data_IF_722849278023
#
_entry.id   IF_722849278023
#
_cell.length_a   1.000
_cell.length_b   1.000
_cell.length_c   1.000
_cell.angle_alpha   90.00
_cell.angle_beta   90.00
_cell.angle_gamma   90.00
#
_symmetry.space_group_name_H-M   'P 1'
#
loop_
_entity.id
_entity.type
_entity.pdbx_description
1 polymer ?
#
# COMPACT_ATOMS: atom_id res chain seq x y z
N UNK A 1 -13.03 -23.94 -63.66
CA UNK A 1 -13.92 -24.22 -64.63
C UNK A 1 -15.03 -23.40 -64.12
N UNK A 2 -14.95 -21.89 -64.39
CA UNK A 2 -14.23 -21.16 -65.83
C UNK A 2 -13.83 -19.90 -64.52
N UNK A 3 -13.18 -18.72 -64.76
CA UNK A 3 -12.43 -18.14 -66.09
C UNK A 3 -13.43 -17.40 -66.40
N UNK A 4 -13.41 -16.12 -67.31
CA UNK A 4 -12.34 -14.83 -66.91
C UNK A 4 -12.66 -13.68 -67.40
N UNK A 5 -12.27 -12.80 -66.68
CA UNK A 5 -12.43 -11.27 -67.41
C UNK A 5 -13.32 -10.28 -67.68
N UNK A 6 -13.47 -8.78 -68.24
CA UNK A 6 -12.54 -8.27 -68.27
C UNK A 6 -13.20 -6.54 -67.68
N UNK A 7 -12.40 -5.67 -67.80
CA UNK A 7 -11.27 -4.56 -68.99
C UNK A 7 -10.37 -4.27 -68.15
N UNK A 8 -9.60 -3.09 -68.78
CA UNK A 8 -8.38 -2.40 -68.15
C UNK A 8 -8.77 -0.69 -68.21
N UNK A 9 -7.69 -0.66 -67.14
CA UNK A 9 -7.44 0.64 -66.86
C UNK A 9 -7.62 1.96 -68.47
N UNK A 10 -7.74 3.03 -67.49
CA UNK A 10 -7.35 4.53 -68.21
C UNK A 10 -6.68 5.77 -67.29
N UNK A 11 -6.11 6.59 -67.63
CA UNK A 11 -4.41 6.75 -67.18
C UNK A 11 -4.69 8.30 -66.39
N UNK A 12 -3.78 8.10 -65.47
CA UNK A 12 -3.32 9.37 -64.37
C UNK A 12 -3.90 10.68 -65.44
N UNK A 13 -3.92 11.94 -64.64
CA UNK A 13 -3.42 12.91 -63.96
C UNK A 13 -4.03 14.37 -63.84
N UNK A 14 -4.23 14.30 -62.13
CA UNK A 14 -4.50 15.83 -61.61
C UNK A 14 -3.97 15.70 -59.66
N UNK A 15 -2.39 16.61 -59.85
CA UNK A 15 -1.92 17.63 -58.54
C UNK A 15 -1.78 16.74 -57.24
N UNK A 16 -0.77 15.97 -56.88
CA UNK A 16 0.08 17.07 -56.28
C UNK A 16 -0.66 18.15 -55.38
N UNK A 17 -1.00 17.68 -54.24
CA UNK A 17 -1.54 18.36 -53.19
C UNK A 17 -1.59 17.64 -52.02
N UNK A 18 -0.85 17.26 -51.18
CA UNK A 18 -0.65 16.24 -50.32
C UNK A 18 0.82 16.41 -49.44
N UNK A 19 1.23 17.44 -49.45
CA UNK A 19 2.65 17.46 -48.58
C UNK A 19 1.98 18.23 -47.39
N UNK A 20 3.01 17.57 -46.40
CA UNK A 20 3.22 18.20 -44.82
C UNK A 20 2.23 19.24 -44.36
N UNK A 21 1.15 19.26 -43.80
CA UNK A 21 0.31 19.65 -42.74
C UNK A 21 0.03 17.58 -41.88
N UNK A 22 0.79 17.87 -40.50
CA UNK A 22 2.21 18.57 -39.69
C UNK A 22 2.30 18.13 -39.19
N UNK A 23 3.60 17.17 -38.81
CA UNK A 23 4.54 16.47 -37.80
C UNK A 23 4.85 17.52 -36.47
N UNK A 24 3.52 17.84 -35.95
CA UNK A 24 3.78 19.59 -35.57
C UNK A 24 2.41 19.35 -34.18
N UNK A 25 1.33 18.57 -34.51
CA UNK A 25 0.07 18.40 -32.80
C UNK A 25 0.94 17.04 -32.39
N UNK A 26 1.75 16.43 -32.68
CA UNK A 26 2.44 14.90 -31.95
C UNK A 26 3.88 15.38 -30.99
N UNK A 27 4.02 16.78 -31.17
CA UNK A 27 4.93 17.42 -29.69
C UNK A 27 3.16 17.70 -28.65
N UNK A 28 3.07 16.78 -28.01
CA UNK A 28 2.80 16.98 -26.63
C UNK A 28 3.69 17.72 -25.91
N UNK A 29 3.39 18.97 -25.36
CA UNK A 29 4.08 19.54 -24.79
C UNK A 29 4.72 18.66 -23.78
N UNK A 30 6.62 19.12 -24.08
CA UNK A 30 7.32 18.50 -22.99
C UNK A 30 6.85 20.01 -22.50
N UNK A 31 6.06 20.25 -20.99
CA UNK A 31 5.44 21.15 -21.04
C UNK A 31 6.74 21.61 -19.81
N UNK A 32 7.06 22.85 -19.63
CA UNK A 32 7.20 23.81 -18.60
C UNK A 32 6.31 23.44 -17.65
N UNK A 33 7.07 22.86 -16.77
CA UNK A 33 6.55 22.26 -15.38
C UNK A 33 6.48 23.54 -14.91
N UNK A 34 4.97 24.45 -14.48
CA UNK A 34 5.17 24.89 -13.51
C UNK A 34 5.73 24.76 -12.15
N UNK A 35 6.14 25.71 -11.54
CA UNK A 35 6.85 25.52 -10.20
C UNK A 35 5.66 25.43 -9.16
N UNK A 36 4.40 25.65 -9.40
CA UNK A 36 3.33 25.50 -9.00
C UNK A 36 2.76 24.47 -8.40
N UNK A 37 3.06 23.37 -9.15
CA UNK A 37 2.97 21.55 -8.62
C UNK A 37 3.66 21.38 -7.25
N UNK A 38 5.06 22.09 -7.02
CA UNK A 38 5.66 22.24 -5.62
C UNK A 38 4.82 22.63 -4.48
N UNK A 39 4.26 23.88 -5.38
CA UNK A 39 3.10 24.88 -4.31
C UNK A 39 2.21 24.35 -3.37
N UNK A 40 1.48 23.08 -4.18
CA UNK A 40 0.71 22.07 -3.46
C UNK A 40 1.19 21.44 -2.59
N UNK A 41 2.48 21.24 -2.77
CA UNK A 41 3.05 20.19 -1.37
C UNK A 41 2.62 20.93 0.19
N UNK A 42 2.06 20.01 0.38
CA UNK A 42 1.80 20.84 2.37
C UNK A 42 3.12 19.62 3.12
N UNK A 43 3.61 19.94 3.47
CA UNK A 43 5.04 19.71 4.31
C UNK A 43 4.21 18.99 5.29
N UNK A 44 4.69 17.77 6.04
CA UNK A 44 4.54 17.32 7.37
C UNK A 44 5.05 18.26 8.49
N UNK A 45 4.03 18.78 9.59
CA UNK A 45 4.88 19.41 10.63
C UNK A 45 5.44 18.11 11.86
N UNK A 46 6.66 18.33 11.75
CA UNK A 46 7.08 17.62 12.69
C UNK A 46 7.06 17.35 14.12
N UNK A 47 7.01 19.09 14.48
CA UNK A 47 6.80 19.64 15.46
C UNK A 47 5.55 18.90 16.34
N UNK A 48 4.90 18.35 15.79
CA UNK A 48 3.92 17.58 16.65
C UNK A 48 5.03 16.38 17.27
N UNK A 49 6.09 15.44 16.91
CA UNK A 49 6.44 14.86 17.28
C UNK A 49 7.23 15.34 18.26
N UNK A 50 7.59 16.70 18.12
CA UNK A 50 8.81 16.82 19.14
C UNK A 50 8.53 16.72 20.63
N UNK A 51 9.79 16.41 21.38
CA UNK A 51 9.37 16.40 23.07
C UNK A 51 8.44 15.13 23.18
N UNK A 52 8.08 14.01 22.60
CA UNK A 52 7.23 13.13 23.10
C UNK A 52 7.95 12.40 22.77
N UNK A 53 7.81 10.67 23.93
CA UNK A 53 8.71 9.90 24.50
C UNK A 53 7.77 8.56 24.37
N UNK A 54 8.00 7.62 23.41
CA UNK A 54 7.55 5.83 23.31
C UNK A 54 7.08 5.27 24.67
N UNK A 55 6.06 5.81 25.50
CA UNK A 55 5.68 5.51 26.80
C UNK A 55 4.68 4.02 27.18
N UNK A 56 4.18 3.93 26.14
CA UNK A 56 3.30 2.76 26.05
C UNK A 56 4.19 0.72 25.32
N UNK A 57 3.53 -0.36 25.62
CA UNK A 57 4.23 -1.32 25.43
C UNK A 57 4.02 -0.87 23.77
N UNK A 58 3.03 -1.06 23.11
CA UNK A 58 2.76 -1.23 21.95
C UNK A 58 3.48 -0.02 21.13
N UNK A 59 3.59 0.99 21.34
CA UNK A 59 4.68 1.72 21.10
C UNK A 59 6.11 1.73 21.28
N UNK A 60 6.49 0.94 22.21
CA UNK A 60 8.33 0.46 22.39
C UNK A 60 8.45 -0.99 21.57
N UNK A 61 7.30 -2.01 21.80
CA UNK A 61 7.54 -2.97 20.46
C UNK A 61 7.39 -2.42 19.02
N UNK A 62 6.27 -1.48 18.84
CA UNK A 62 6.82 -1.20 17.35
C UNK A 62 8.01 -0.30 16.67
N UNK A 63 8.52 0.29 17.33
CA UNK A 63 10.03 1.32 17.76
C UNK A 63 10.70 0.05 17.43
N UNK A 64 10.75 -1.40 18.39
CA UNK A 64 12.06 -2.65 18.05
C UNK A 64 12.16 -3.28 16.66
N UNK A 65 10.41 -3.50 16.51
CA UNK A 65 10.33 -4.31 15.13
C UNK A 65 10.73 -3.46 13.87
N UNK A 66 10.62 -2.19 13.99
CA UNK A 66 10.83 -1.02 12.49
C UNK A 66 12.55 -0.97 13.03
N UNK A 67 13.18 -0.71 14.06
CA UNK A 67 14.67 -0.95 13.81
C UNK A 67 15.86 -2.10 13.85
N UNK A 68 15.06 -3.40 13.92
CA UNK A 68 15.39 -4.23 13.62
C UNK A 68 15.34 -5.02 12.13
N UNK A 69 14.07 -4.07 11.64
CA UNK A 69 14.22 -4.27 9.79
C UNK A 69 15.08 -3.30 9.72
N UNK A 70 15.16 -1.95 9.71
CA UNK A 70 16.00 -0.68 9.28
C UNK A 70 17.37 -1.28 9.72
N UNK A 71 17.85 -2.26 10.73
CA UNK A 71 19.48 -2.63 10.61
C UNK A 71 19.18 -3.82 9.80
N UNK A 72 18.64 -5.03 9.24
CA UNK A 72 18.88 -5.34 7.67
C UNK A 72 19.09 -5.16 6.62
N UNK A 73 18.17 -3.67 6.66
CA UNK A 73 18.11 -3.10 5.44
C UNK A 73 19.29 -2.18 4.97
N UNK A 74 19.74 -1.41 5.72
CA UNK A 74 21.07 -0.67 5.93
C UNK A 74 21.94 -2.05 5.84
N UNK A 75 22.46 -2.91 6.57
CA UNK A 75 23.46 -3.65 6.42
C UNK A 75 23.30 -5.18 5.53
N UNK A 76 22.87 -6.40 5.38
CA UNK A 76 23.23 -7.55 4.73
C UNK A 76 21.67 -6.78 3.58
N UNK A 77 20.90 -6.61 3.88
CA UNK A 77 19.83 -6.54 2.44
C UNK A 77 20.47 -5.78 1.20
N UNK A 78 21.27 -4.73 2.00
CA UNK A 78 22.03 -3.28 1.13
C UNK A 78 23.01 -3.72 0.19
N UNK A 79 23.82 -4.97 0.93
CA UNK A 79 25.25 -5.49 0.09
C UNK A 79 24.55 -6.46 -1.03
N UNK A 80 23.40 -7.38 -0.42
CA UNK A 80 22.32 -8.08 -1.49
C UNK A 80 21.69 -7.88 -2.81
N UNK A 81 22.13 -6.69 -2.18
CA UNK A 81 20.95 -6.05 -3.69
C UNK A 81 22.06 -5.09 -4.09
N UNK A 82 23.21 -5.39 -4.08
CA UNK A 82 24.63 -4.79 -4.99
C UNK A 82 24.91 -3.40 -4.84
N UNK A 83 24.08 -2.72 -3.48
CA UNK A 83 23.64 -0.81 -3.69
C UNK A 83 25.20 -0.60 -3.14
N UNK A 84 26.36 -1.15 -2.68
CA UNK A 84 27.44 -0.52 -2.36
C UNK A 84 28.18 -0.06 -3.59
N UNK A 85 27.45 0.18 -4.96
CA UNK A 85 28.20 0.64 -5.96
C UNK A 85 26.78 1.55 -6.55
N UNK A 86 27.02 2.87 -7.09
CA UNK A 86 26.45 3.78 -7.89
C UNK A 86 27.14 3.39 -9.54
N UNK A 87 26.02 3.76 -10.14
CA UNK A 87 25.52 3.49 -11.62
C UNK A 87 26.39 4.91 -12.13
N UNK A 88 27.10 5.12 -13.58
CA UNK A 88 27.94 6.41 -13.62
C UNK A 88 27.12 7.48 -13.77
N UNK A 89 25.64 7.48 -13.67
CA UNK A 89 24.54 9.33 -13.47
C UNK A 89 24.44 8.78 -12.06
N UNK A 90 24.85 8.50 -10.96
CA UNK A 90 24.41 8.92 -9.55
C UNK A 90 23.79 7.98 -9.08
N UNK A 91 22.97 6.98 -9.28
CA UNK A 91 21.58 6.35 -8.84
C UNK A 91 21.68 4.71 -8.88
N UNK A 92 21.11 4.53 -8.01
CA UNK A 92 21.36 2.73 -7.79
C UNK A 92 20.41 2.17 -8.93
N UNK A 93 20.77 1.07 -8.98
CA UNK A 93 20.62 0.35 -10.17
C UNK A 93 19.93 -0.86 -9.87
N UNK A 94 18.43 -0.50 -10.00
CA UNK A 94 17.21 -1.13 -9.49
C UNK A 94 17.55 -2.91 -9.69
N UNK A 95 18.08 -3.12 -10.95
CA UNK A 95 17.89 -4.67 -11.31
C UNK A 95 16.73 -5.55 -12.25
N UNK A 96 16.28 -3.94 -12.69
CA UNK A 96 14.97 -4.34 -13.19
C UNK A 96 13.61 -3.31 -12.85
N UNK A 97 12.61 -3.63 -13.58
CA UNK A 97 11.12 -2.83 -13.77
C UNK A 97 10.07 -3.99 -12.50
N UNK A 98 10.60 -5.07 -12.85
CA UNK A 98 9.29 -5.64 -11.81
C UNK A 98 9.16 -5.90 -10.52
N UNK A 99 7.91 -6.45 -9.75
CA UNK A 99 7.56 -6.30 -8.56
C UNK A 99 8.61 -6.37 -7.49
N UNK A 100 9.69 -7.33 -7.55
CA UNK A 100 10.79 -7.89 -6.62
C UNK A 100 12.02 -7.08 -7.09
N UNK A 101 12.29 -6.50 -7.97
CA UNK A 101 13.13 -5.19 -8.24
C UNK A 101 13.06 -3.95 -7.76
N UNK A 102 11.37 -3.14 -7.99
CA UNK A 102 10.83 -1.98 -7.35
C UNK A 102 10.36 -1.89 -5.80
N UNK A 103 9.54 -2.83 -5.93
CA UNK A 103 8.84 -2.98 -4.21
C UNK A 103 9.70 -3.20 -3.39
N UNK A 104 10.30 -3.72 -2.86
CA UNK A 104 11.14 -3.83 -1.56
C UNK A 104 12.11 -2.35 -1.90
N UNK A 105 12.33 -1.99 -2.82
CA UNK A 105 13.46 -0.85 -2.58
C UNK A 105 12.23 0.49 -2.19
N UNK A 106 10.96 0.84 -2.67
CA UNK A 106 10.24 1.35 -2.39
C UNK A 106 9.73 0.98 -0.53
N UNK A 107 9.42 -0.23 -0.13
CA UNK A 107 9.44 -0.51 1.33
C UNK A 107 10.18 0.01 1.91
N UNK A 108 11.45 -0.09 1.94
CA UNK A 108 12.86 0.06 2.33
C UNK A 108 13.04 1.81 2.95
N UNK A 109 12.88 1.94 1.65
CA UNK A 109 13.05 3.62 1.34
C UNK A 109 11.99 4.24 2.45
N UNK A 110 10.18 3.98 2.55
CA UNK A 110 9.77 4.32 3.28
C UNK A 110 9.80 4.20 4.61
N UNK A 111 10.32 2.65 5.31
CA UNK A 111 10.90 2.50 6.71
C UNK A 111 12.07 3.20 7.07
N UNK A 112 12.94 3.71 6.34
CA UNK A 112 14.08 4.38 6.67
C UNK A 112 13.93 6.04 7.03
N UNK A 113 12.73 6.45 5.93
CA UNK A 113 12.33 7.46 6.19
C UNK A 113 11.65 7.53 7.30
N UNK A 114 10.58 7.13 7.73
CA UNK A 114 9.81 7.03 9.01
C UNK A 114 10.22 7.11 10.23
N UNK A 115 11.29 6.06 10.39
CA UNK A 115 12.39 5.81 10.98
C UNK A 115 13.11 7.11 11.83
N UNK A 116 13.95 7.75 10.23
CA UNK A 116 14.39 8.73 10.60
C UNK A 116 13.56 10.38 10.98
N UNK A 117 12.67 10.36 10.28
CA UNK A 117 11.50 11.58 10.17
C UNK A 117 10.73 11.70 11.91
N UNK A 118 10.89 10.29 12.21
CA UNK A 118 9.90 10.49 13.56
C UNK A 118 10.77 10.31 14.86
N UNK A 119 12.13 10.27 14.70
CA UNK A 119 12.62 10.28 15.81
C UNK A 119 13.02 8.98 16.51
N UNK A 120 12.76 7.70 15.47
CA UNK A 120 13.21 6.37 16.83
C UNK A 120 14.41 5.88 15.89
N UNK A 121 15.12 6.72 14.77
CA UNK A 121 16.69 6.14 14.73
C UNK A 121 17.40 6.22 15.44
N UNK A 122 18.11 4.98 15.90
CA UNK A 122 19.15 4.74 17.06
C UNK A 122 20.15 3.95 16.36
N UNK A 123 20.97 4.82 15.99
CA UNK A 123 22.81 4.64 15.70
C UNK A 123 23.18 3.42 16.06
N UNK A 124 22.59 3.38 17.67
CA UNK A 124 23.90 1.82 18.60
C UNK A 124 22.09 0.89 18.20
N UNK A 125 21.48 1.07 18.07
CA UNK A 125 20.61 -0.22 17.73
C UNK A 125 20.82 -0.97 16.35
N UNK A 126 21.04 0.29 15.24
CA UNK A 126 21.19 -0.31 13.82
C UNK A 126 22.59 -0.10 13.61
N UNK A 127 23.47 0.08 14.07
CA UNK A 127 24.69 -0.03 13.74
C UNK A 127 25.28 1.01 12.57
N UNK A 128 24.44 1.83 11.83
CA UNK A 128 24.56 2.63 11.11
C UNK A 128 24.62 3.90 11.52
N UNK A 129 25.45 4.95 11.22
CA UNK A 129 25.14 6.26 11.11
C UNK A 129 24.13 6.85 11.24
N UNK A 130 23.33 7.96 11.74
CA UNK A 130 21.77 8.52 11.03
C UNK A 130 22.49 9.25 9.55
N UNK A 131 23.53 9.86 9.80
CA UNK A 131 24.01 10.88 8.61
C UNK A 131 23.69 9.50 7.17
N UNK A 132 24.79 8.36 7.33
CA UNK A 132 24.75 7.55 5.94
C UNK A 132 23.41 7.28 5.88
N UNK A 133 22.15 6.81 6.69
CA UNK A 133 21.07 5.91 6.57
C UNK A 133 20.54 7.17 5.75
N UNK A 134 21.11 8.50 6.19
CA UNK A 134 19.56 8.97 5.74
C UNK A 134 20.20 9.64 3.85
N UNK A 135 21.42 9.08 3.81
CA UNK A 135 22.21 9.57 2.68
C UNK A 135 21.39 8.14 1.59
N UNK A 136 21.71 6.94 2.84
CA UNK A 136 21.01 6.00 1.22
C UNK A 136 19.53 6.14 1.84
N UNK A 137 18.83 6.82 2.40
CA UNK A 137 17.31 6.89 2.18
C UNK A 137 17.33 7.83 0.85
N UNK A 138 17.66 9.12 0.80
CA UNK A 138 17.45 10.30 0.17
C UNK A 138 17.98 9.26 -1.43
N UNK A 139 19.30 8.38 -1.18
CA UNK A 139 19.40 7.57 -2.66
C UNK A 139 18.55 6.83 -3.21
N UNK A 140 17.71 5.65 -2.15
CA UNK A 140 16.51 5.13 -2.65
C UNK A 140 15.80 6.24 -3.25
N UNK A 141 14.76 7.08 -2.58
CA UNK A 141 13.93 7.73 -3.19
C UNK A 141 14.61 8.28 -4.81
N UNK A 142 16.08 8.99 -4.62
CA UNK A 142 16.23 9.44 -6.66
C UNK A 142 16.25 8.59 -7.08
N UNK A 143 16.69 7.01 -6.77
CA UNK A 143 16.78 6.03 -7.73
C UNK A 143 15.49 5.60 -8.09
N UNK A 144 14.41 5.65 -7.10
CA UNK A 144 13.35 4.90 -7.22
C UNK A 144 12.32 5.92 -7.96
N UNK A 145 11.92 7.36 -7.77
CA UNK A 145 11.70 8.34 -8.82
C UNK A 145 12.51 8.35 -10.24
N UNK A 146 13.26 8.04 -10.47
CA UNK A 146 14.20 8.93 -11.92
C UNK A 146 13.96 7.43 -12.62
N UNK A 147 13.90 6.37 -12.31
CA UNK A 147 13.96 5.18 -12.50
C UNK A 147 12.63 4.59 -12.97
N UNK A 148 11.57 5.22 -12.46
CA UNK A 148 9.99 5.11 -13.35
C UNK A 148 9.94 5.89 -14.84
N UNK A 149 9.03 5.26 -15.23
CA UNK A 149 8.48 5.68 -16.97
C UNK A 149 8.23 7.06 -16.80
N UNK A 150 7.73 7.93 -16.03
CA UNK A 150 7.11 9.53 -16.30
C UNK A 150 9.09 10.07 -16.27
N UNK A 151 9.88 9.73 -16.43
CA UNK A 151 11.16 10.16 -15.95
C UNK A 151 12.05 9.72 -16.94
N UNK A 152 12.20 8.20 -17.15
CA UNK A 152 13.43 7.61 -17.88
C UNK A 152 12.31 6.44 -18.47
N UNK A 153 13.02 6.24 -19.77
CA UNK A 153 12.00 5.64 -21.13
C UNK A 153 12.58 4.09 -20.66
N UNK A 154 11.52 3.66 -20.96
CA UNK A 154 11.53 2.08 -20.30
C UNK A 154 11.40 1.80 -19.09
N UNK A 155 11.08 3.00 -18.50
CA UNK A 155 11.48 2.59 -16.80
C UNK A 155 9.96 2.01 -15.81
N UNK A 156 10.00 1.69 -14.68
CA UNK A 156 9.00 0.82 -14.48
C UNK A 156 7.41 1.78 -14.14
N UNK A 157 6.71 1.45 -14.32
CA UNK A 157 5.06 1.95 -14.02
C UNK A 157 3.72 1.37 -14.65
N UNK A 158 3.05 2.25 -14.54
CA UNK A 158 1.41 1.28 -15.12
C UNK A 158 1.49 0.36 -15.69
N UNK A 159 1.67 -0.32 -14.31
CA UNK A 159 1.50 -1.82 -14.36
C UNK A 159 1.05 -2.62 -13.31
N UNK A 160 0.77 -3.54 -12.76
CA UNK A 160 -0.18 -4.14 -11.73
C UNK A 160 1.34 -3.90 -10.65
N UNK A 161 0.41 -3.78 -9.99
CA UNK A 161 0.89 -3.06 -8.47
C UNK A 161 1.66 -1.47 -8.44
N UNK A 162 1.93 -1.39 -9.67
CA UNK A 162 3.15 0.23 -9.67
C UNK A 162 2.24 1.35 -8.77
N UNK A 163 0.98 1.30 -8.26
CA UNK A 163 0.94 2.20 -7.81
C UNK A 163 0.98 2.32 -6.44
N UNK A 164 0.89 1.14 -5.95
CA UNK A 164 1.53 0.69 -4.77
C UNK A 164 2.96 0.91 -4.46
N UNK A 165 3.77 0.71 -5.55
CA UNK A 165 5.34 0.68 -5.13
C UNK A 165 5.68 2.06 -5.08
N UNK A 166 4.82 2.79 -5.93
CA UNK A 166 4.89 4.10 -6.16
C UNK A 166 4.29 4.89 -5.10
N UNK A 167 3.23 4.24 -4.43
CA UNK A 167 2.74 5.00 -3.41
C UNK A 167 3.97 4.78 -1.64
N UNK A 168 4.34 3.89 -1.83
CA UNK A 168 5.64 3.78 -0.89
C UNK A 168 6.64 4.80 -1.26
N UNK A 169 6.96 4.83 -2.46
CA UNK A 169 8.16 5.81 -3.05
C UNK A 169 8.13 7.43 -2.54
N UNK A 170 6.31 7.60 -3.01
CA UNK A 170 6.47 9.13 -3.18
C UNK A 170 5.94 9.48 -1.57
N UNK A 171 5.93 8.47 -0.76
CA UNK A 171 5.31 8.63 0.98
C UNK A 171 7.03 9.27 1.47
N UNK A 172 8.05 8.10 1.23
CA UNK A 172 9.26 8.06 1.17
C UNK A 172 10.11 9.46 1.01
N UNK A 173 9.78 10.09 -0.26
CA UNK A 173 9.65 11.27 -0.58
C UNK A 173 9.26 12.52 -0.01
N UNK A 174 7.69 12.27 0.12
CA UNK A 174 7.29 13.49 1.45
C UNK A 174 7.98 13.36 2.49
N UNK A 175 8.14 12.44 3.20
CA UNK A 175 8.91 12.45 4.37
C UNK A 175 9.87 13.13 4.76
N UNK A 176 10.79 12.94 3.60
CA UNK A 176 12.12 13.30 3.05
C UNK A 176 12.20 14.76 2.45
N UNK A 177 10.77 15.39 2.30
CA UNK A 177 10.85 16.44 1.22
C UNK A 177 11.74 17.75 1.10
N UNK A 178 12.05 18.07 2.23
CA UNK A 178 13.64 19.21 2.74
C UNK A 178 14.45 18.86 3.11
N UNK A 179 14.49 17.62 2.16
CA UNK A 179 15.97 16.69 1.89
C UNK A 179 16.37 16.42 0.72
N UNK A 180 15.15 16.36 0.11
CA UNK A 180 15.47 16.03 -1.90
C UNK A 180 15.59 17.29 -2.73
N UNK A 181 16.67 16.84 -3.48
CA UNK A 181 16.83 18.38 -4.44
C UNK A 181 16.03 18.41 -5.20
N UNK A 182 15.90 19.72 -5.98
CA UNK A 182 14.88 20.01 -6.99
C UNK A 182 14.61 19.06 -7.96
N UNK A 183 15.14 18.42 -8.34
CA UNK A 183 15.23 17.30 -9.27
C UNK A 183 14.49 16.26 -8.81
N UNK A 184 14.47 15.60 -7.96
CA UNK A 184 14.19 14.36 -7.09
C UNK A 184 12.62 14.91 -6.73
N UNK A 185 12.96 16.13 -6.41
CA UNK A 185 11.22 16.55 -5.77
C UNK A 185 10.52 16.61 -7.04
N UNK A 186 10.70 17.07 -8.76
CA UNK A 186 9.98 17.22 -9.62
C UNK A 186 9.61 15.88 -10.26
N UNK A 187 10.46 14.94 -10.14
CA UNK A 187 11.36 13.42 -10.36
C UNK A 187 9.91 12.36 -9.73
N UNK A 188 9.68 13.07 -8.46
CA UNK A 188 8.60 12.08 -7.61
C UNK A 188 7.17 12.83 -8.09
N UNK A 189 7.13 14.36 -8.32
CA UNK A 189 6.27 14.72 -8.15
C UNK A 189 4.91 14.36 -10.18
N UNK A 190 6.37 13.96 -11.09
CA UNK A 190 6.12 13.64 -12.51
C UNK A 190 5.77 11.70 -12.22
N UNK A 191 6.07 11.08 -11.07
CA UNK A 191 5.61 9.84 -10.76
C UNK A 191 3.98 9.76 -10.08
N UNK A 192 4.03 10.34 -9.28
CA UNK A 192 2.80 10.79 -8.71
C UNK A 192 1.56 10.80 -9.71
N UNK A 193 1.86 11.99 -10.48
CA UNK A 193 0.98 12.50 -11.33
C UNK A 193 0.47 11.45 -12.30
N UNK A 194 1.46 10.24 -12.88
CA UNK A 194 1.19 9.55 -13.56
C UNK A 194 0.42 8.27 -13.21
N UNK A 195 0.89 8.25 -12.68
CA UNK A 195 0.35 7.05 -11.70
C UNK A 195 -1.10 7.01 -11.09
N UNK A 196 -1.18 8.38 -10.39
CA UNK A 196 -2.46 8.80 -9.89
C UNK A 196 -3.41 8.92 -12.10
N UNK A 197 -3.10 9.41 -12.43
CA UNK A 197 -3.98 9.48 -14.00
C UNK A 197 -3.80 8.01 -14.64
N UNK A 198 -3.34 7.07 -13.88
CA UNK A 198 -2.96 5.79 -14.91
C UNK A 198 -4.38 5.31 -13.91
N UNK A 199 -4.52 5.00 -12.69
CA UNK A 199 -5.65 4.73 -12.15
C UNK A 199 -6.94 5.36 -12.54
N UNK A 200 -7.06 6.32 -12.64
CA UNK A 200 -8.11 7.02 -12.41
C UNK A 200 -8.42 7.23 -14.06
N UNK A 201 -7.81 6.93 -15.32
CA UNK A 201 -8.46 6.84 -16.71
C UNK A 201 -7.51 5.49 -17.22
N UNK A 202 -6.50 4.83 -17.77
CA UNK A 202 -5.71 4.07 -18.42
C UNK A 202 -6.17 2.94 -18.02
N UNK A 203 -6.40 2.53 -16.56
CA UNK A 203 -6.76 1.60 -16.37
C UNK A 203 -8.49 1.03 -16.68
N UNK A 204 -8.86 1.96 -17.09
CA UNK A 204 -10.26 1.42 -18.01
C UNK A 204 -11.45 1.40 -16.77
N UNK A 205 -11.92 2.48 -16.53
CA UNK A 205 -12.80 2.70 -15.01
C UNK A 205 -12.11 1.90 -14.03
N UNK A 206 -11.14 2.38 -13.47
CA UNK A 206 -10.09 0.88 -12.93
C UNK A 206 -10.12 0.03 -12.55
N UNK A 207 -10.08 -1.44 -13.12
CA UNK A 207 -10.88 -2.36 -13.33
C UNK A 207 -11.09 -2.67 -11.63
N UNK A 208 -12.41 -2.37 -10.78
CA UNK A 208 -13.10 -2.94 -9.22
C UNK A 208 -13.28 -3.98 -9.31
N UNK A 209 -12.09 -4.80 -8.63
CA UNK A 209 -12.41 -6.31 -8.70
C UNK A 209 -13.42 -6.50 -7.45
N UNK A 210 -14.61 -7.05 -8.13
CA UNK A 210 -15.44 -7.35 -7.08
C UNK A 210 -15.34 -8.90 -6.82
N UNK A 211 -15.67 -9.96 -6.00
CA UNK A 211 -15.56 -11.23 -5.73
C UNK A 211 -17.22 -11.39 -6.08
N UNK A 212 -18.20 -10.85 -5.89
CA UNK A 212 -19.53 -11.43 -6.41
C UNK A 212 -20.15 -9.89 -7.03
N UNK A 213 -21.23 -9.77 -7.68
CA UNK A 213 -22.08 -8.58 -8.46
C UNK A 213 -22.59 -8.28 -7.29
N UNK A 214 -23.29 -7.47 -7.59
CA UNK A 214 -24.88 -6.48 -7.09
C UNK A 214 -26.09 -7.51 -6.77
N UNK A 215 -25.69 -8.90 -7.49
CA UNK A 215 -27.00 -9.52 -7.43
C UNK A 215 -26.63 -10.77 -6.54
N UNK A 216 -25.12 -11.05 -5.91
CA UNK A 216 -24.62 -11.36 -5.07
C UNK A 216 -23.58 -13.44 -5.92
N UNK A 217 -24.11 -12.66 -7.25
CA UNK A 217 -23.39 -13.78 -8.00
C UNK A 217 -21.53 -13.84 -8.17
N UNK A 218 -21.01 -15.14 -7.64
CA UNK A 218 -19.81 -15.00 -7.65
C UNK A 218 -18.76 -14.69 -9.30
N UNK A 219 -18.47 -13.55 -9.56
CA UNK A 219 -17.80 -13.40 -10.83
C UNK A 219 -16.32 -13.28 -10.50
N UNK A 220 -15.39 -13.51 -9.68
CA UNK A 220 -14.01 -14.18 -9.75
C UNK A 220 -13.88 -15.23 -8.89
N UNK A 221 -14.07 -16.11 -9.11
CA UNK A 221 -14.36 -17.21 -8.15
C UNK A 221 -13.07 -17.43 -7.88
N UNK A 222 -12.60 -17.73 -6.15
CA UNK A 222 -10.94 -17.87 -6.23
C UNK A 222 -10.21 -16.38 -6.00
N UNK A 223 -10.71 -15.29 -6.65
CA UNK A 223 -9.82 -14.29 -6.17
C UNK A 223 -10.79 -12.77 -5.76
N UNK A 224 -10.78 -12.28 -4.78
CA UNK A 224 -11.33 -11.20 -4.41
C UNK A 224 -11.05 -9.93 -5.28
N UNK A 225 -9.84 -9.62 -5.48
CA UNK A 225 -9.12 -8.43 -5.54
C UNK A 225 -9.42 -7.44 -4.95
N UNK A 226 -9.53 -7.74 -3.55
CA UNK A 226 -10.09 -6.82 -2.63
C UNK A 226 -8.88 -6.17 -1.61
N UNK A 227 -7.32 -6.48 -2.00
CA UNK A 227 -6.36 -6.13 -1.60
C UNK A 227 -5.68 -5.39 -3.34
N UNK A 228 -6.03 -5.83 -4.11
CA UNK A 228 -5.75 -5.14 -5.61
C UNK A 228 -6.55 -3.42 -5.39
N UNK A 229 -7.82 -3.01 -4.97
CA UNK A 229 -8.50 -2.15 -5.46
C UNK A 229 -7.30 -1.00 -4.02
N UNK A 230 -7.10 -1.76 -2.90
CA UNK A 230 -6.23 -0.99 -1.72
C UNK A 230 -5.16 -0.55 -2.18
N UNK A 231 -4.31 -1.66 -2.95
CA UNK A 231 -3.32 -1.60 -3.50
C UNK A 231 -3.46 -0.02 -4.52
N UNK A 232 -4.46 -0.14 -5.54
CA UNK A 232 -4.55 1.20 -6.14
C UNK A 232 -4.87 2.54 -5.42
N UNK A 233 -5.39 1.96 -4.53
CA UNK A 233 -5.44 3.37 -3.47
C UNK A 233 -4.94 4.18 -3.22
N UNK A 234 -3.44 3.27 -3.11
CA UNK A 234 -2.21 3.65 -2.21
C UNK A 234 -1.69 5.08 -2.76
N UNK A 235 -1.86 5.00 -4.05
CA UNK A 235 -1.02 6.44 -4.35
C UNK A 235 -1.88 7.76 -4.59
N UNK A 236 -3.07 7.72 -4.72
CA UNK A 236 -4.03 8.58 -4.50
C UNK A 236 -4.22 9.15 -3.13
N UNK A 237 -4.20 7.73 -2.03
CA UNK A 237 -4.21 8.60 -1.11
C UNK A 237 -2.79 9.38 -0.60
N UNK A 238 -1.79 8.92 -0.80
CA UNK A 238 -0.46 9.76 -0.82
C UNK A 238 -0.83 11.01 -1.06
N UNK A 239 -1.04 11.26 -2.55
CA UNK A 239 -1.41 12.53 -3.58
C UNK A 239 -2.40 13.23 -2.69
N UNK A 240 -3.34 13.16 -2.75
CA UNK A 240 -4.31 13.43 -1.55
C UNK A 240 -4.18 14.71 -0.42
N UNK A 241 -3.18 13.31 0.34
CA UNK A 241 -2.40 13.84 1.47
C UNK A 241 -1.74 14.77 1.69
N UNK A 242 -0.63 14.26 0.71
CA UNK A 242 0.25 15.74 0.49
C UNK A 242 0.24 16.64 -0.23
N UNK A 243 -0.65 16.94 -1.32
CA UNK A 243 -1.20 17.70 -2.32
C UNK A 243 -2.72 18.36 -2.02
N UNK A 244 -3.23 18.44 -0.61
CA UNK A 244 -4.34 19.03 -0.47
C UNK A 244 -5.10 20.48 -1.16
N UNK A 245 -4.28 21.19 -2.02
CA UNK A 245 -4.52 22.14 -2.39
C UNK A 245 -4.64 22.09 -4.12
N UNK A 246 -4.11 20.78 -4.61
CA UNK A 246 -4.03 20.76 -5.68
C UNK A 246 -5.04 20.18 -6.46
N UNK A 247 -5.49 20.82 -7.71
CA UNK A 247 -7.05 20.98 -8.56
C UNK A 247 -7.62 19.66 -8.62
N UNK A 248 -7.10 18.60 -8.77
CA UNK A 248 -7.84 17.09 -9.13
C UNK A 248 -7.60 16.58 -7.44
N UNK A 249 -7.90 17.65 -6.36
CA UNK A 249 -7.42 16.44 -5.22
C UNK A 249 -8.75 15.78 -4.80
N UNK A 250 -10.30 16.78 -4.73
CA UNK A 250 -11.57 16.34 -4.62
C UNK A 250 -11.80 14.92 -5.17
N UNK A 251 -11.38 14.70 -6.49
CA UNK A 251 -11.60 13.43 -7.58
C UNK A 251 -10.71 12.24 -6.81
N UNK A 252 -9.70 12.85 -6.70
CA UNK A 252 -8.64 11.47 -5.95
C UNK A 252 -9.26 11.13 -4.83
N UNK A 253 -9.57 11.97 -3.69
CA UNK A 253 -10.33 11.46 -2.47
C UNK A 253 -11.80 10.65 -3.22
N UNK A 254 -12.22 11.19 -4.12
CA UNK A 254 -13.75 10.23 -4.39
C UNK A 254 -13.65 9.17 -5.08
N UNK A 255 -12.43 9.35 -5.81
CA UNK A 255 -11.70 7.48 -6.58
C UNK A 255 -11.26 7.07 -5.21
N UNK A 256 -10.73 7.30 -4.44
CA UNK A 256 -10.15 6.61 -3.01
C UNK A 256 -11.06 5.89 -2.06
N UNK A 257 -12.12 7.26 -2.22
CA UNK A 257 -13.22 6.49 -1.20
C UNK A 257 -14.00 5.34 -2.01
N UNK A 258 -14.02 5.21 -3.07
CA UNK A 258 -14.77 4.03 -4.16
C UNK A 258 -14.23 3.19 -3.84
N UNK A 259 -12.68 2.97 -3.75
CA UNK A 259 -11.92 2.35 -3.86
C UNK A 259 -12.00 1.11 -2.72
N UNK A 260 -11.81 2.01 -1.80
CA UNK A 260 -12.10 1.80 0.10
C UNK A 260 -13.02 0.88 0.25
N UNK A 261 -14.16 1.42 -0.14
CA UNK A 261 -15.25 0.93 0.24
C UNK A 261 -15.74 -0.31 -0.39
N UNK A 262 -15.18 -0.49 -2.05
CA UNK A 262 -15.37 -2.21 -2.46
C UNK A 262 -14.29 -2.45 -2.20
N UNK A 263 -13.39 -2.85 -1.47
CA UNK A 263 -12.53 -3.45 -1.01
C UNK A 263 -12.86 -4.10 0.45
N UNK A 264 -13.81 -3.42 1.08
CA UNK A 264 -13.72 -4.31 2.48
C UNK A 264 -15.77 -4.51 2.49
N UNK A 265 -16.68 -4.34 1.39
CA UNK A 265 -17.92 -4.37 0.95
C UNK A 265 -18.04 -5.80 1.24
N UNK A 266 -19.27 -6.07 1.98
CA UNK A 266 -19.79 -7.02 2.06
C UNK A 266 -21.32 -7.26 1.44
N UNK A 267 -21.76 -8.07 1.25
CA UNK A 267 -23.22 -8.21 0.39
C UNK A 267 -24.46 -7.50 0.82
N UNK A 268 -24.65 -7.37 2.74
CA UNK A 268 -25.11 -6.23 3.24
C UNK A 268 -25.44 -5.08 2.89
N UNK A 269 -24.28 -4.67 2.68
CA UNK A 269 -23.85 -3.45 2.35
C UNK A 269 -24.42 -2.77 1.14
N UNK A 270 -24.38 -3.76 -0.03
CA UNK A 270 -25.27 -3.03 -0.83
C UNK A 270 -26.54 -2.78 -0.97
N UNK A 271 -27.56 -3.24 0.46
CA UNK A 271 -28.58 -2.31 0.37
C UNK A 271 -28.61 -1.17 1.26
N UNK A 272 -27.51 -0.64 2.33
CA UNK A 272 -27.51 -0.02 3.51
C UNK A 272 -27.57 1.61 2.85
N UNK A 273 -28.67 2.19 3.39
CA UNK A 273 -28.92 3.39 3.57
C UNK A 273 -28.25 4.58 3.99
N UNK A 274 -27.29 3.70 4.78
CA UNK A 274 -26.35 4.90 6.37
C UNK A 274 -25.68 5.75 5.26
N UNK A 275 -25.15 7.06 5.63
CA UNK A 275 -24.36 7.88 4.65
C UNK A 275 -23.34 7.51 5.28
N UNK A 276 -22.66 7.94 4.23
CA UNK A 276 -20.98 7.68 4.18
C UNK A 276 -20.54 8.76 2.54
N UNK A 277 -20.20 9.54 3.28
CA UNK A 277 -19.21 10.65 2.92
C UNK A 277 -20.69 11.58 2.21
N UNK A 278 -20.92 11.55 2.78
CA UNK A 278 -23.03 12.36 1.95
C UNK A 278 -23.32 11.52 1.31
N UNK A 279 -23.28 10.35 0.83
CA UNK A 279 -23.74 9.68 -0.21
C UNK A 279 -24.64 8.34 0.45
N UNK A 280 -25.78 7.30 0.65
CA UNK A 280 -26.05 6.52 1.18
C UNK A 280 -24.87 4.96 0.64
N UNK A 281 -24.34 4.40 1.60
CA UNK A 281 -23.24 3.42 1.09
C UNK A 281 -23.29 2.07 0.24
N UNK A 282 -24.70 2.11 0.09
CA UNK A 282 -24.59 1.24 -1.31
C UNK A 282 -24.90 2.06 -2.91
N UNK A 283 -24.30 3.35 -2.73
CA UNK A 283 -24.52 4.32 -3.82
C UNK A 283 -22.83 4.14 -4.67
N UNK A 284 -22.11 4.01 -3.39
CA UNK A 284 -20.71 3.74 -3.86
C UNK A 284 -20.25 1.72 -3.85
N UNK A 285 -21.09 1.27 -3.65
CA UNK A 285 -20.69 -0.11 -4.38
C UNK A 285 -21.15 -0.57 -5.38
N UNK A 286 -20.33 -1.70 -6.34
CA UNK A 286 -20.83 -2.06 -7.48
C UNK A 286 -20.72 -3.50 -6.94
N UNK A 287 -20.39 -3.75 -5.68
CA UNK A 287 -20.24 -5.74 -5.77
C UNK A 287 -20.45 -5.84 -4.18
N UNK A 288 -19.22 -7.10 -3.27
CA UNK A 288 -18.82 -7.40 -2.51
C UNK A 288 -17.47 -8.07 -2.85
N UNK A 289 -16.79 -7.96 -1.52
CA UNK A 289 -15.34 -8.73 -1.56
C UNK A 289 -15.48 -9.19 -0.19
N UNK A 290 -15.99 -9.04 0.86
CA UNK A 290 -15.46 -9.72 1.73
C UNK A 290 -17.26 -10.50 1.91
N UNK A 291 -16.87 -11.37 2.79
CA UNK A 291 -18.11 -12.35 3.04
C UNK A 291 -19.04 -12.27 4.42
N UNK A 292 -20.07 -11.49 5.04
CA UNK A 292 -20.65 -11.14 5.91
C UNK A 292 -19.89 -11.46 7.32
N UNK A 293 -19.35 -12.34 7.37
CA UNK A 293 -18.61 -12.58 8.82
C UNK A 293 -16.90 -12.09 8.30
N UNK A 294 -16.86 -11.33 7.32
CA UNK A 294 -15.47 -10.96 7.63
C UNK A 294 -14.27 -11.84 7.05
N UNK A 295 -14.91 -12.69 6.01
CA UNK A 295 -13.56 -13.61 5.44
C UNK A 295 -13.25 -13.09 4.06
N UNK A 296 -12.37 -13.17 3.89
CA UNK A 296 -12.00 -13.04 2.18
C UNK A 296 -11.13 -14.07 1.54
N UNK A 297 -12.11 -14.29 0.23
CA UNK A 297 -11.38 -15.32 -0.92
C UNK A 297 -9.93 -15.41 -1.18
N UNK A 298 -8.90 -15.60 -1.47
CA UNK A 298 -8.14 -15.35 -2.23
C UNK A 298 -7.40 -16.41 -2.40
N UNK A 299 -6.93 -17.09 -3.77
CA UNK A 299 -5.95 -17.96 -3.98
C UNK A 299 -6.73 -19.49 -3.97
N UNK A 300 -7.82 -19.21 -4.31
CA UNK A 300 -8.90 -19.93 -4.69
C UNK A 300 -9.35 -20.61 -2.35
N UNK A 301 -8.62 -19.63 -1.56
CA UNK A 301 -9.28 -20.13 -0.37
C UNK A 301 -9.63 -19.09 0.51
N UNK A 302 -10.59 -18.91 1.81
CA UNK A 302 -10.17 -18.12 3.02
C UNK A 302 -9.05 -18.43 3.03
N UNK A 303 -8.46 -16.92 2.98
CA UNK A 303 -6.77 -16.60 3.09
C UNK A 303 -6.48 -15.31 4.27
N UNK A 304 -5.84 -15.68 5.31
CA UNK A 304 -5.85 -15.02 7.07
C UNK A 304 -5.03 -13.78 6.35
N UNK A 305 -4.03 -14.08 5.66
CA UNK A 305 -3.26 -13.03 5.15
C UNK A 305 -3.69 -11.96 4.25
N UNK A 306 -4.52 -12.25 3.44
CA UNK A 306 -5.48 -11.10 1.90
C UNK A 306 -6.86 -10.43 3.26
N UNK A 307 -6.95 -11.10 4.53
CA UNK A 307 -7.82 -10.52 5.01
C UNK A 307 -7.43 -9.21 5.80
N UNK A 308 -6.08 -9.59 6.09
CA UNK A 308 -5.29 -8.30 6.45
C UNK A 308 -4.65 -6.99 5.03
N UNK A 309 -3.99 -7.51 3.73
CA UNK A 309 -4.25 -6.95 2.80
C UNK A 309 -4.66 -5.72 2.32
N UNK A 310 -5.59 -5.43 2.41
CA UNK A 310 -6.72 -4.33 2.66
C UNK A 310 -6.55 -3.37 3.23
N UNK A 311 -6.22 -3.56 4.40
CA UNK A 311 -5.56 -2.40 5.88
C UNK A 311 -3.93 -2.22 5.25
N UNK A 312 -3.08 -2.81 4.32
CA UNK A 312 -1.36 -2.61 4.02
C UNK A 312 -1.04 -1.31 3.86
N UNK A 313 -1.69 -0.34 3.67
CA UNK A 313 -1.94 1.02 2.94
C UNK A 313 -2.27 2.04 4.35
N UNK A 314 -3.35 1.16 4.64
CA UNK A 314 -4.48 2.16 5.94
C UNK A 314 -4.12 3.20 5.34
N UNK A 315 -5.77 4.38 4.81
CA UNK A 315 -4.75 5.92 4.31
C UNK A 315 -5.18 6.94 5.54
N UNK A 316 -5.70 6.40 6.71
CA UNK A 316 -6.07 7.16 7.78
C UNK A 316 -4.88 7.56 8.26
N UNK A 317 -3.49 6.81 8.06
CA UNK A 317 -2.11 6.99 8.68
C UNK A 317 -1.28 8.44 7.53
N UNK A 318 -1.63 8.43 6.61
CA UNK A 318 -1.55 9.94 5.71
C UNK A 318 -2.30 10.81 6.00
N UNK A 319 -3.29 10.48 6.39
CA UNK A 319 -3.79 11.92 6.30
C UNK A 319 -3.56 12.59 7.92
N UNK A 320 -3.84 11.97 8.64
CA UNK A 320 -3.36 12.35 9.92
C UNK A 320 -2.02 12.66 9.92
N UNK A 321 -1.23 12.56 9.72
CA UNK A 321 0.10 12.82 9.33
C UNK A 321 0.11 14.45 8.27
N UNK A 322 -0.76 14.47 7.62
CA UNK A 322 -1.20 15.63 7.09
C UNK A 322 -1.56 16.96 7.91
N UNK A 323 -2.17 16.88 9.07
CA UNK A 323 -3.95 16.92 9.85
C UNK A 323 -4.75 17.11 9.21
N UNK A 324 -5.06 16.50 8.59
CA UNK A 324 -6.12 16.60 7.47
C UNK A 324 -7.31 15.94 7.94
N UNK A 325 -8.74 16.32 7.80
CA UNK A 325 -9.63 15.66 8.36
C UNK A 325 -9.80 14.09 7.86
N UNK A 326 -10.34 12.53 8.11
CA UNK A 326 -10.16 11.53 7.68
C UNK A 326 -11.31 11.02 7.38
N UNK A 327 -11.86 10.59 6.35
CA UNK A 327 -13.22 9.76 5.97
C UNK A 327 -13.91 8.96 6.69
N UNK A 328 -14.76 8.78 7.32
CA UNK A 328 -15.17 7.04 7.95
C UNK A 328 -14.84 6.26 7.00
N UNK A 329 -14.91 6.57 5.69
CA UNK A 329 -15.05 5.63 4.75
C UNK A 329 -13.89 4.78 4.98
N UNK A 330 -12.87 5.35 5.74
CA UNK A 330 -11.26 4.49 6.09
C UNK A 330 -11.30 3.69 7.29
N UNK A 331 -12.56 3.44 7.37
CA UNK A 331 -12.38 2.14 8.86
C UNK A 331 -13.60 1.20 8.57
N UNK A 332 -14.06 1.20 7.01
CA UNK A 332 -15.48 0.46 7.01
C UNK A 332 -15.00 -0.79 6.95
N UNK A 333 -16.36 -1.61 7.60
CA UNK A 333 -15.90 -2.83 8.39
C UNK A 333 -14.51 -3.07 8.83
N UNK A 334 -13.89 -2.67 9.74
CA UNK A 334 -12.86 -2.95 10.34
C UNK A 334 -12.55 -3.84 11.47
N UNK A 335 -13.99 -3.73 12.13
CA UNK A 335 -14.98 -4.67 13.01
C UNK A 335 -15.17 -5.88 12.82
N UNK A 336 -15.92 -6.09 11.59
CA UNK A 336 -16.53 -7.10 11.05
C UNK A 336 -15.39 -8.08 10.40
N UNK A 337 -14.02 -7.47 9.76
CA UNK A 337 -12.93 -8.17 9.37
C UNK A 337 -12.05 -8.95 10.49
N UNK A 338 -11.91 -7.97 11.74
CA UNK A 338 -11.57 -8.35 13.28
C UNK A 338 -12.41 -9.39 14.04
N UNK A 339 -13.22 -9.61 14.25
CA UNK A 339 -14.67 -10.69 14.24
C UNK A 339 -13.90 -11.93 13.53
N UNK A 340 -14.02 -11.87 12.12
CA UNK A 340 -13.37 -12.93 11.41
C UNK A 340 -12.34 -13.72 11.69
N UNK A 341 -11.27 -12.71 12.31
CA UNK A 341 -10.16 -12.78 12.86
C UNK A 341 -10.22 -13.72 14.37
N UNK A 342 -11.09 -13.10 15.26
CA UNK A 342 -10.98 -13.41 16.38
C UNK A 342 -11.63 -14.01 16.95
N UNK A 343 -12.96 -14.15 16.79
CA UNK A 343 -14.30 -14.61 17.01
C UNK A 343 -14.76 -15.49 16.21
N UNK A 344 -14.67 -15.62 14.45
CA UNK A 344 -14.92 -16.81 14.03
C UNK A 344 -14.30 -18.09 13.92
N UNK A 345 -15.15 -19.09 14.60
CA UNK A 345 -14.99 -20.53 14.58
C UNK A 345 -14.99 -21.50 13.52
N UNK A 346 -13.94 -22.12 13.05
CA UNK A 346 -13.72 -22.81 12.01
C UNK A 346 -14.02 -24.34 12.70
N UNK A 347 -14.92 -25.31 11.93
CA UNK A 347 -14.96 -26.75 12.57
C UNK A 347 -14.49 -27.60 11.92
N UNK A 348 -13.08 -28.51 12.61
CA UNK A 348 -12.34 -29.64 11.69
C UNK A 348 -13.23 -30.26 11.02
N UNK A 349 -12.50 -30.83 9.72
CA UNK A 349 -13.44 -31.58 9.06
C UNK A 349 -14.86 -30.77 8.01
N UNK A 350 -14.86 -30.02 8.17
CA UNK A 350 -15.84 -28.97 7.38
C UNK A 350 -16.11 -28.36 6.28
N UNK A 351 -16.51 -28.82 5.32
CA UNK A 351 -15.99 -28.15 4.08
C UNK A 351 -16.65 -27.15 3.89
N UNK A 352 -15.82 -25.97 3.26
CA UNK A 352 -15.61 -24.47 2.93
C UNK A 352 -15.55 -24.03 1.88
N UNK A 353 -15.89 -22.85 1.63
CA UNK A 353 -15.36 -22.49 0.15
C UNK A 353 -13.60 -22.37 0.02
N UNK A 354 -13.05 -23.06 -0.58
CA UNK A 354 -11.70 -23.59 -1.54
C UNK A 354 -10.98 -24.42 -0.64
N UNK A 355 -11.83 -25.24 0.40
CA UNK A 355 -11.14 -26.55 1.13
C UNK A 355 -12.04 -27.14 2.02
N UNK A 356 -11.44 -28.45 2.58
CA UNK A 356 -11.75 -28.41 4.02
C UNK A 356 -10.70 -28.22 5.06
N UNK A 357 -11.44 -28.07 6.38
CA UNK A 357 -10.96 -26.91 7.82
C UNK A 357 -10.23 -28.33 8.26
N UNK A 358 -8.85 -27.48 8.38
CA UNK A 358 -7.40 -28.59 8.61
C UNK A 358 -8.33 -28.70 10.04
N UNK A 359 -7.45 -29.63 11.03
CA UNK A 359 -7.80 -29.34 12.53
C UNK A 359 -6.22 -29.16 12.67
N UNK A 360 -6.40 -28.50 14.05
CA UNK A 360 -7.24 -28.16 15.18
C UNK A 360 -8.86 -27.67 14.84
N UNK A 361 -9.22 -27.02 14.06
CA UNK A 361 -10.06 -25.98 14.05
C UNK A 361 -9.81 -24.95 15.15
N UNK A 362 -10.78 -24.14 15.36
CA UNK A 362 -10.81 -22.58 15.85
C UNK A 362 -10.85 -21.55 15.50
N UNK A 363 -10.72 -20.64 16.50
CA UNK A 363 -10.45 -18.95 15.54
C UNK A 363 -9.09 -18.80 14.77
N UNK A 364 -8.73 -18.10 13.82
CA UNK A 364 -7.73 -17.97 13.13
C UNK A 364 -6.45 -16.92 14.25
N UNK A 365 -7.09 -16.28 15.33
CA UNK A 365 -6.36 -15.72 16.51
C UNK A 365 -6.26 -16.68 17.34
N UNK A 366 -5.02 -17.15 17.66
CA UNK A 366 -5.49 -18.47 18.70
C UNK A 366 -5.08 -17.99 20.49
N UNK A 367 -6.16 -18.02 20.72
CA UNK A 367 -6.46 -17.78 22.31
C UNK A 367 -5.19 -17.63 23.07
N UNK A 368 -4.13 -16.44 23.62
CA UNK A 368 -3.62 -16.64 24.61
C UNK A 368 -1.70 -16.54 23.62
N UNK A 369 -1.84 -16.61 22.80
CA UNK A 369 -0.61 -17.14 21.88
C UNK A 369 -0.32 -15.46 20.82
N UNK A 370 0.85 -15.47 20.22
CA UNK A 370 0.50 -15.00 19.18
C UNK A 370 0.48 -15.68 17.71
N UNK A 371 0.19 -16.68 17.65
CA UNK A 371 0.49 -17.70 16.75
C UNK A 371 -1.60 -17.81 16.13
N UNK A 372 -0.92 -17.71 14.43
CA UNK A 372 -1.93 -18.00 13.70
C UNK A 372 -2.35 -19.11 13.26
N UNK A 373 -3.45 -19.14 13.39
CA UNK A 373 -4.44 -20.91 12.82
C UNK A 373 -4.83 -20.20 11.43
N UNK A 374 -4.21 -21.34 10.11
CA UNK A 374 -4.44 -21.17 8.94
C UNK A 374 -5.86 -22.31 8.46
N UNK A 375 -6.89 -21.68 8.50
CA UNK A 375 -8.32 -22.90 8.82
C UNK A 375 -7.99 -24.12 7.17
N UNK A 376 -7.34 -23.52 6.08
CA UNK A 376 -7.87 -23.97 5.10
C UNK A 376 -5.78 -24.34 5.00
N UNK A 377 -4.86 -23.68 5.63
CA UNK A 377 -3.51 -23.12 5.52
C UNK A 377 -3.34 -21.94 4.44
N UNK A 378 -1.94 -22.02 3.77
CA UNK A 378 -1.29 -20.68 3.63
C UNK A 378 -0.25 -21.18 2.69
N UNK A 379 -0.68 -20.38 1.14
CA UNK A 379 0.89 -20.86 0.56
C UNK A 379 2.09 -19.59 0.48
N UNK A 380 1.96 -19.06 1.10
CA UNK A 380 3.08 -17.83 1.66
C UNK A 380 4.09 -18.98 3.12
N UNK A 381 3.50 -19.65 4.27
CA UNK A 381 4.02 -20.16 4.96
C UNK A 381 3.26 -19.53 6.67
N UNK A 382 3.36 -20.38 7.47
CA UNK A 382 3.18 -19.96 9.11
C UNK A 382 3.62 -19.21 9.95
N UNK A 383 4.99 -18.63 8.98
CA UNK A 383 5.46 -17.85 10.31
C UNK A 383 5.12 -16.67 10.23
N UNK A 384 4.74 -15.67 8.83
CA UNK A 384 3.85 -14.59 9.12
C UNK A 384 2.96 -14.26 10.19
N UNK A 385 3.49 -12.84 10.75
CA UNK A 385 3.17 -12.43 11.91
C UNK A 385 2.78 -10.73 11.81
N UNK A 386 3.91 -9.94 11.06
CA UNK A 386 3.47 -8.52 10.83
C UNK A 386 2.86 -8.00 10.45
N UNK A 387 2.06 -8.71 9.29
CA UNK A 387 0.69 -7.98 8.70
C UNK A 387 -0.39 -8.35 9.74
N UNK A 388 -0.55 -9.25 10.76
CA UNK A 388 -1.63 -9.31 11.51
C UNK A 388 -1.09 -8.16 12.95
N UNK A 389 -0.04 -7.85 13.12
CA UNK A 389 0.56 -6.95 14.04
C UNK A 389 -0.23 -5.69 13.47
N UNK A 390 0.29 -5.43 12.65
CA UNK A 390 -0.29 -4.11 11.55
C UNK A 390 -1.40 -3.80 11.54
N UNK A 391 -2.60 -4.93 11.05
CA UNK A 391 -4.18 -5.06 10.97
C UNK A 391 -4.46 -4.76 12.64
N UNK A 392 -3.81 -5.71 13.96
CA UNK A 392 -4.32 -4.85 15.02
C UNK A 392 -4.34 -4.07 15.57
N UNK A 393 -2.89 -2.90 15.24
CA UNK A 393 -2.74 -1.42 15.64
C UNK A 393 -4.02 -0.75 14.86
N UNK A 394 -3.96 -1.05 13.72
CA UNK A 394 -5.08 0.04 12.81
C UNK A 394 -6.64 -0.74 13.70
N UNK A 395 -6.43 -1.42 14.00
CA UNK A 395 -8.00 -2.30 14.74
C UNK A 395 -8.05 -1.43 16.39
N UNK A 396 -6.87 -0.75 16.83
CA UNK A 396 -6.57 -1.06 18.22
C UNK A 396 -6.48 0.97 17.92
N UNK A 397 -6.23 1.37 16.91
CA UNK A 397 -6.27 2.69 17.12
C UNK A 397 -7.32 3.53 16.88
N UNK A 398 -8.03 2.56 15.54
CA UNK A 398 -9.09 3.12 14.74
C UNK A 398 -10.77 2.69 15.09
N UNK A 399 -10.63 1.43 15.13
CA UNK A 399 -12.22 0.59 15.58
C UNK A 399 -13.22 1.58 16.38
N UNK A 400 -14.70 2.22 15.48
CA UNK A 400 -15.07 2.42 16.47
C UNK A 400 -15.80 1.56 17.51
N UNK A 401 -15.69 0.50 17.61
CA UNK A 401 -15.72 -0.51 19.24
C UNK A 401 -14.69 -0.12 19.93
N UNK A 402 -14.97 0.20 21.16
CA UNK A 402 -14.13 0.32 22.08
C UNK A 402 -13.93 -1.10 23.02
N UNK A 403 -14.28 -2.19 22.85
CA UNK A 403 -14.35 -3.75 22.89
C UNK A 403 -12.81 -4.35 21.74
N UNK A 404 -13.52 -3.89 20.48
CA UNK A 404 -12.69 -4.42 19.64
C UNK A 404 -11.31 -3.87 19.76
N UNK A 405 -11.23 -2.67 20.27
CA UNK A 405 -9.62 -1.62 20.09
C UNK A 405 -8.99 -2.05 21.14
N UNK A 406 -10.04 -2.34 22.35
CA UNK A 406 -8.97 -3.09 23.59
C UNK A 406 -8.33 -4.46 22.83
N UNK A 407 -9.14 -5.76 22.42
CA UNK A 407 -8.52 -6.98 21.85
C UNK A 407 -7.58 -6.89 21.42
N UNK A 408 -7.64 -6.16 20.36
CA UNK A 408 -6.96 -5.41 18.89
C UNK A 408 -5.13 -5.10 19.71
N UNK A 409 -5.50 -4.74 20.71
CA UNK A 409 -4.01 -4.17 21.29
C UNK A 409 -3.29 -5.16 22.23
N UNK A 410 -4.02 -5.69 22.47
CA UNK A 410 -4.01 -7.40 23.30
C UNK A 410 -3.26 -8.23 22.06
N UNK A 411 -3.98 -8.64 21.09
CA UNK A 411 -3.41 -9.60 19.95
C UNK A 411 -2.21 -8.69 19.35
N UNK A 412 -2.23 -7.54 18.96
CA UNK A 412 -1.17 -7.00 18.83
C UNK A 412 0.72 -6.87 19.47
N UNK A 413 -0.14 -7.09 20.89
CA UNK A 413 1.20 -7.31 21.78
C UNK A 413 1.85 -8.43 21.31
N UNK A 414 0.80 -9.70 21.70
CA UNK A 414 1.37 -10.98 21.51
C UNK A 414 2.02 -11.28 20.17
N UNK A 415 1.51 -10.97 18.88
CA UNK A 415 1.68 -11.43 18.11
C UNK A 415 3.22 -10.71 17.72
N UNK A 416 3.42 -9.13 18.13
CA UNK A 416 4.47 -8.74 17.93
C UNK A 416 5.73 -8.52 18.73
N UNK A 417 5.29 -9.65 20.08
CA UNK A 417 5.95 -10.28 20.90
C UNK A 417 7.29 -11.54 19.90
N UNK A 418 6.05 -12.33 19.43
CA UNK A 418 6.34 -13.32 18.31
C UNK A 418 7.44 -12.83 17.33
N UNK A 419 7.17 -11.62 16.45
CA UNK A 419 7.81 -11.01 15.51
C UNK A 419 8.97 -10.82 16.21
N UNK A 420 9.59 -10.10 17.08
CA UNK A 420 10.57 -9.83 17.94
C UNK A 420 11.20 -11.07 18.15
N UNK A 421 10.68 -12.22 19.01
CA UNK A 421 11.50 -13.43 18.75
C UNK A 421 12.30 -14.01 17.47
N UNK A 422 11.61 -13.78 17.04
CA UNK A 422 11.47 -14.34 15.61
C UNK A 422 13.03 -13.67 14.58
N UNK A 423 12.77 -12.30 14.96
CA UNK A 423 13.99 -11.05 14.83
C UNK A 423 15.49 -11.80 15.60
N UNK A 424 15.11 -11.84 16.57
CA UNK A 424 15.65 -12.07 17.72
C UNK A 424 17.09 -13.16 17.56
N UNK A 425 16.39 -14.13 16.68
CA UNK A 425 17.41 -15.68 16.17
C UNK A 425 18.43 -14.78 15.45
N UNK A 426 18.24 -13.49 15.17
CA UNK A 426 19.51 -13.16 13.94
C UNK A 426 20.39 -12.00 14.35
N UNK A 427 21.88 -11.87 13.91
CA UNK A 427 22.12 -10.81 14.60
C UNK A 427 22.23 -9.27 13.90
N UNK A 428 21.34 -9.57 12.27
CA UNK A 428 21.50 -8.40 11.46
C UNK A 428 19.80 -7.73 11.55
N UNK A 429 18.92 -8.92 12.56
CA UNK A 429 17.50 -8.44 12.92
C UNK A 429 16.48 -8.81 11.73
N UNK A 430 16.82 -9.67 10.80
CA UNK A 430 16.23 -10.03 9.69
C UNK A 430 14.67 -11.28 10.67
N UNK A 431 13.63 -11.69 9.72
CA UNK A 431 12.37 -12.13 10.45
C UNK A 431 12.23 -13.63 10.41
N UNK A 432 12.91 -13.89 8.94
CA UNK A 432 12.58 -15.19 8.31
C UNK A 432 13.88 -16.17 7.58
N UNK A 433 14.13 -16.98 9.01
CA UNK A 433 15.31 -18.27 8.35
C UNK A 433 15.43 -18.52 7.15
N UNK A 434 14.32 -18.83 6.20
CA UNK A 434 14.07 -19.35 4.65
C UNK A 434 12.63 -19.23 4.57
N UNK A 435 12.68 -19.75 3.09
CA UNK A 435 11.35 -19.63 1.84
C UNK A 435 10.18 -20.61 3.31
N UNK A 436 10.55 -21.70 3.83
CA UNK A 436 9.62 -22.73 4.45
C UNK A 436 8.58 -21.66 5.57
N UNK A 437 9.42 -20.69 6.40
CA UNK A 437 8.59 -19.68 6.55
C UNK A 437 7.36 -18.45 6.65
N UNK A 438 8.63 -17.91 5.24
CA UNK A 438 7.64 -17.78 4.20
C UNK A 438 8.15 -17.31 2.97
N UNK A 439 7.80 -17.98 1.55
CA UNK A 439 7.73 -18.41 0.80
C UNK A 439 8.17 -16.83 -0.42
N UNK A 440 7.44 -15.65 0.09
CA UNK A 440 7.35 -14.66 -0.35
C UNK A 440 9.08 -13.72 -1.07
N UNK A 441 9.31 -13.63 -2.27
CA UNK A 441 11.04 -13.28 -2.17
C UNK A 441 11.46 -11.86 -2.24
N UNK A 442 10.66 -10.73 -1.31
CA UNK A 442 11.29 -9.68 -0.71
C UNK A 442 9.95 -9.79 0.57
N UNK A 443 10.25 -10.94 1.24
CA UNK A 443 9.67 -10.81 2.54
C UNK A 443 10.31 -10.22 4.28
N UNK A 444 11.63 -9.69 3.37
CA UNK A 444 12.34 -8.75 4.76
C UNK A 444 11.48 -7.29 4.32
N UNK A 445 11.61 -7.07 2.76
CA UNK A 445 11.42 -5.91 3.03
C UNK A 445 9.73 -5.19 3.09
N UNK A 446 8.81 -6.25 3.17
CA UNK A 446 7.22 -6.19 3.28
C UNK A 446 7.12 -6.29 4.67
N UNK A 447 7.96 -6.43 5.69
CA UNK A 447 8.00 -6.92 6.96
C UNK A 447 8.16 -5.42 7.51
N UNK A 448 9.20 -4.34 6.88
CA UNK A 448 9.50 -3.44 6.61
C UNK A 448 8.66 -2.65 6.98
N UNK A 449 7.73 -2.46 5.87
CA UNK A 449 6.52 -2.09 5.25
C UNK A 449 5.39 -1.91 6.45
N UNK A 450 5.39 -3.51 7.48
CA UNK A 450 4.26 -3.88 8.32
C UNK A 450 4.63 -3.18 9.43
N UNK A 451 6.15 -2.98 9.52
CA UNK A 451 6.90 -2.23 10.62
C UNK A 451 6.35 -0.53 10.61
N UNK A 452 7.00 0.02 9.64
CA UNK A 452 6.73 1.23 9.20
C UNK A 452 5.21 1.49 9.59
N UNK A 453 4.23 1.01 8.96
CA UNK A 453 2.63 1.17 9.24
C UNK A 453 2.31 0.95 10.47
N UNK A 454 2.76 0.35 11.36
CA UNK A 454 2.32 0.00 12.58
C UNK A 454 2.82 1.10 13.17
N UNK A 455 4.47 1.12 13.47
CA UNK A 455 4.78 2.47 14.61
C UNK A 455 4.17 3.69 13.98
N UNK A 456 4.16 4.18 12.77
CA UNK A 456 3.57 5.30 12.09
C UNK A 456 2.23 5.63 12.71
N UNK A 457 1.67 4.88 13.33
CA UNK A 457 0.46 4.23 13.83
C UNK A 457 0.33 4.93 15.22
N UNK A 458 1.34 4.27 16.23
CA UNK A 458 1.65 4.34 17.65
C UNK A 458 2.32 5.37 17.38
N UNK A 459 3.18 5.95 17.08
CA UNK A 459 3.96 7.49 17.03
C UNK A 459 2.87 8.62 16.95
N UNK A 460 1.59 8.78 15.83
CA UNK A 460 0.53 9.81 16.12
C UNK A 460 -0.22 9.26 17.25
N UNK A 461 -0.45 8.52 17.62
CA UNK A 461 -1.33 8.70 18.82
C UNK A 461 -0.01 9.10 20.37
N UNK A 462 0.91 9.91 19.78
CA UNK A 462 1.09 10.78 21.26
C UNK A 462 1.26 12.59 20.38
N UNK A 463 0.32 12.46 19.27
CA UNK A 463 -0.11 13.78 18.85
C UNK A 463 -1.61 13.82 19.24
N UNK A 464 -2.31 14.90 18.63
CA UNK A 464 -3.70 15.06 18.68
C UNK A 464 -4.27 13.89 17.84
N UNK A 465 -5.72 13.36 18.54
CA UNK A 465 -6.31 12.42 17.81
C UNK A 465 -6.99 12.82 16.51
N UNK A 466 -6.74 11.61 15.27
CA UNK A 466 -7.77 12.09 14.10
C UNK A 466 -8.60 12.43 14.44
N UNK A 467 -8.85 13.59 13.65
CA UNK A 467 -10.33 14.70 13.10
C UNK A 467 -11.32 13.19 11.80
N UNK A 468 -12.35 12.78 12.32
CA UNK A 468 -13.19 12.32 11.58
C UNK A 468 -14.29 12.71 10.72
N UNK A 469 -14.26 13.09 9.48
CA UNK A 469 -15.30 13.25 8.47
C UNK A 469 -16.24 12.72 7.96
N UNK A 470 -18.02 12.57 7.94
CA UNK A 470 -18.61 11.71 7.12
C UNK A 470 -19.42 12.96 5.91
N UNK A 471 -18.74 14.28 6.04
CA UNK A 471 -19.46 14.89 5.11
C UNK A 471 -19.04 14.78 3.50
N UNK A 472 -19.50 15.12 2.71
CA UNK A 472 -19.17 15.12 1.18
C UNK A 472 -17.83 16.05 0.77
N UNK A 473 -17.00 15.50 0.19
CA UNK A 473 -16.21 15.48 -0.52
C UNK A 473 -16.40 17.25 -1.00
N UNK A 474 -15.77 18.42 -0.97
CA UNK A 474 -15.72 19.47 -1.40
C UNK A 474 -15.56 20.02 -2.86
#
# INVERSE_FOLDING_TARGET
>A
MMENTTKCLFWLWLCLRVTALSAQDQKMNAGIFPAAEVEYVKLIDWKRFEGKSMVTDSQQLAGKLLLNANKYALTTWWQERGFSELSQHGYLDLKGISEHRVRPVAAEAEALAASLRLGLYDPASVGVSEHEAAEKTILLIKSLAHAHLANTENGWGREWQSALWAGYSAFAGWMMWDKLDDQTQMEVLKMIRVECEWIMHDKGLPQIKTYRNRHGEIISPGDTGSEENAWDGLILTVASAMMPAHPQQSKWMEKLIFLTLNATARPSDLESTQLVNGKPLREWLIGSNINEDGTAVNHHFIHPDYMTSVFEFNPIKYFWLADMEVSMAMVHNIDVVFGGFADLTFTAGETITGGEVKAPGGTIFIQGTGDIYYPLGTDWGEGRRMNFVMFNSIAAAFSPNPAVRKRAREWMLLQGQEALEMQGRFEDGHTYMNEKEDAYKSREAWVADKATSTYIIEALQLTEAPRFTNQKIK
#
